data_IF_406137269884
#
_entry.id   IF_406137269884
#
_cell.length_a   1.000
_cell.length_b   1.000
_cell.length_c   1.000
_cell.angle_alpha   90.00
_cell.angle_beta   90.00
_cell.angle_gamma   90.00
#
_symmetry.space_group_name_H-M   'P 1'
#
loop_
_entity.id
_entity.type
_entity.pdbx_description
1 polymer ?
#
# COMPACT_ATOMS: atom_id res chain seq x y z
N UNK A 1 -25.38 -38.90 44.31
CA UNK A 1 -25.38 -37.97 44.83
C UNK A 1 -24.40 -36.64 43.77
N UNK A 2 -25.39 -36.25 43.28
CA UNK A 2 -24.88 -35.33 42.56
C UNK A 2 -24.95 -34.01 43.49
N UNK A 3 -23.57 -32.75 43.65
CA UNK A 3 -23.89 -31.59 44.66
C UNK A 3 -24.28 -31.08 43.44
N UNK A 4 -25.61 -30.11 44.20
CA UNK A 4 -25.99 -28.96 43.54
C UNK A 4 -25.11 -28.21 44.88
N UNK A 5 -24.23 -27.46 44.15
CA UNK A 5 -23.49 -26.31 44.30
C UNK A 5 -24.59 -25.07 44.73
N UNK A 6 -24.73 -24.48 45.79
CA UNK A 6 -25.55 -23.57 46.18
C UNK A 6 -25.29 -22.26 45.30
N UNK A 7 -27.01 -21.58 44.89
CA UNK A 7 -26.71 -20.51 43.98
C UNK A 7 -26.04 -18.94 44.63
N UNK A 8 -25.69 -19.27 45.87
CA UNK A 8 -25.43 -18.11 46.77
C UNK A 8 -23.72 -17.86 46.27
N UNK A 9 -23.33 -19.30 46.66
CA UNK A 9 -21.67 -19.26 46.39
C UNK A 9 -21.22 -19.08 44.87
N UNK A 10 -21.91 -19.08 44.22
CA UNK A 10 -22.31 -19.12 42.87
C UNK A 10 -22.10 -17.66 42.57
N UNK A 11 -22.79 -17.00 42.85
CA UNK A 11 -23.16 -15.34 42.70
C UNK A 11 -21.95 -14.84 43.31
N UNK A 12 -21.38 -15.08 44.53
CA UNK A 12 -20.46 -14.55 45.05
C UNK A 12 -18.76 -14.62 44.37
N UNK A 13 -18.97 -15.81 44.09
CA UNK A 13 -17.69 -16.05 42.78
C UNK A 13 -17.58 -15.23 41.95
N UNK A 14 -18.75 -15.33 40.99
CA UNK A 14 -18.84 -14.26 39.89
C UNK A 14 -18.87 -12.54 40.30
N UNK A 15 -19.08 -12.36 41.09
CA UNK A 15 -18.63 -11.04 41.71
C UNK A 15 -17.55 -10.72 42.01
N UNK A 16 -16.43 -11.23 43.29
CA UNK A 16 -15.50 -11.47 42.78
C UNK A 16 -14.66 -11.29 41.86
N UNK A 17 -14.51 -12.43 40.75
CA UNK A 17 -14.15 -12.09 39.72
C UNK A 17 -14.09 -11.02 39.12
N UNK A 18 -15.48 -10.20 38.64
CA UNK A 18 -16.12 -9.02 37.78
C UNK A 18 -15.10 -8.28 38.34
N UNK A 19 -14.90 -7.76 39.50
CA UNK A 19 -14.19 -6.71 40.73
C UNK A 19 -12.94 -7.10 40.16
N UNK A 20 -12.10 -8.29 40.19
CA UNK A 20 -11.12 -8.35 39.58
C UNK A 20 -10.71 -8.34 37.84
N UNK A 21 -11.49 -8.45 37.62
CA UNK A 21 -11.45 -8.06 35.96
C UNK A 21 -11.73 -6.94 35.96
N UNK A 22 -12.55 -6.15 36.67
CA UNK A 22 -12.09 -4.46 36.33
C UNK A 22 -10.69 -3.94 36.79
N UNK A 23 -10.41 -4.30 38.18
CA UNK A 23 -8.94 -4.33 38.55
C UNK A 23 -7.85 -3.95 37.56
N UNK A 24 -8.18 -5.64 37.10
CA UNK A 24 -7.02 -5.64 35.84
C UNK A 24 -6.83 -4.77 35.00
N UNK A 25 -8.03 -4.73 34.18
CA UNK A 25 -8.31 -3.39 33.04
C UNK A 25 -7.87 -2.17 33.80
N UNK A 26 -8.59 -1.80 34.64
CA UNK A 26 -8.08 -0.11 34.93
C UNK A 26 -6.45 -0.48 35.16
N UNK A 27 -5.33 -1.24 35.81
CA UNK A 27 -4.32 -0.93 36.14
C UNK A 27 -3.68 -1.17 34.61
N UNK A 28 -4.28 -1.74 33.55
CA UNK A 28 -3.82 -1.45 32.21
C UNK A 28 -3.77 -0.10 31.67
N UNK A 29 -5.14 0.30 31.86
CA UNK A 29 -5.66 1.44 31.46
C UNK A 29 -4.64 2.43 31.99
N UNK A 30 -4.29 2.68 33.28
CA UNK A 30 -3.64 3.49 34.45
C UNK A 30 -1.96 3.45 34.03
N UNK A 31 -1.57 2.09 33.33
CA UNK A 31 -0.38 1.62 32.93
C UNK A 31 0.54 1.60 34.14
N UNK A 32 0.17 1.15 35.30
CA UNK A 32 0.39 0.57 36.44
C UNK A 32 1.02 -0.97 36.21
N UNK A 33 1.99 -1.13 35.68
CA UNK A 33 2.90 -2.12 35.53
C UNK A 33 3.09 -3.18 37.19
N UNK A 34 3.97 -2.66 37.64
CA UNK A 34 4.08 -3.15 39.02
C UNK A 34 2.54 -4.06 39.61
N UNK A 35 1.70 -2.92 40.25
CA UNK A 35 0.53 -3.64 40.34
C UNK A 35 -0.24 -4.53 39.75
N UNK A 36 -0.02 -4.92 38.38
CA UNK A 36 -0.23 -5.10 37.03
C UNK A 36 0.21 -6.86 37.24
N UNK A 37 1.83 -6.87 37.59
CA UNK A 37 2.42 -7.86 37.85
C UNK A 37 2.18 -8.67 39.14
N UNK A 38 1.74 -8.16 40.17
CA UNK A 38 1.37 -8.60 41.13
C UNK A 38 0.16 -9.36 41.18
N UNK A 39 -0.98 -8.57 40.64
CA UNK A 39 -2.35 -9.04 40.19
C UNK A 39 -1.42 -10.38 39.59
N UNK A 40 -1.70 -10.44 38.44
CA UNK A 40 -1.34 -11.22 37.47
C UNK A 40 -0.76 -12.81 38.30
N UNK A 41 0.84 -12.62 39.03
CA UNK A 41 1.41 -13.56 40.09
C UNK A 41 0.13 -14.30 41.47
N UNK A 42 -0.72 -13.66 41.24
CA UNK A 42 -2.33 -13.96 42.18
C UNK A 42 -2.93 -14.82 41.47
N UNK A 43 -3.23 -14.64 40.39
CA UNK A 43 -4.12 -15.51 39.29
C UNK A 43 -3.95 -16.86 38.97
N UNK A 44 -4.71 -17.73 38.81
CA UNK A 44 -4.51 -19.35 38.64
C UNK A 44 -4.49 -19.18 37.16
N UNK A 45 -4.01 -19.99 35.97
CA UNK A 45 -3.97 -19.92 34.54
C UNK A 45 -5.10 -19.76 34.13
N UNK A 46 -6.33 -20.39 34.23
CA UNK A 46 -7.34 -20.19 33.55
C UNK A 46 -8.28 -19.16 33.72
N UNK A 47 -8.29 -18.36 35.28
CA UNK A 47 -8.38 -17.39 35.67
C UNK A 47 -7.10 -15.96 34.46
N UNK A 48 -6.03 -15.99 34.38
CA UNK A 48 -5.45 -15.58 33.82
C UNK A 48 -5.71 -15.02 32.26
N UNK A 49 -5.79 -16.89 31.53
CA UNK A 49 -6.04 -16.62 30.39
C UNK A 49 -7.76 -16.07 29.57
N UNK A 50 -8.16 -16.66 31.38
CA UNK A 50 -9.96 -15.85 30.57
C UNK A 50 -9.68 -14.17 30.56
N UNK A 51 -9.00 -13.70 31.47
CA UNK A 51 -8.89 -12.17 31.41
C UNK A 51 -7.88 -11.46 30.44
N UNK A 52 -7.62 -12.41 29.61
CA UNK A 52 -6.33 -12.20 28.26
C UNK A 52 -7.23 -11.95 27.48
N UNK A 53 -7.91 -13.21 27.42
CA UNK A 53 -8.71 -13.15 25.90
C UNK A 53 -10.34 -12.92 26.03
N UNK A 54 -10.38 -11.67 26.97
CA UNK A 54 -11.53 -11.32 27.13
C UNK A 54 -11.12 -9.56 26.80
N UNK A 55 -12.36 -9.23 25.50
CA UNK A 55 -12.80 -8.08 25.08
C UNK A 55 -13.66 -7.73 25.99
N UNK A 56 -13.47 -7.03 27.04
CA UNK A 56 -14.18 -5.83 27.83
C UNK A 56 -15.71 -5.64 27.03
N UNK A 57 -16.94 -6.42 27.30
CA UNK A 57 -17.94 -5.90 28.59
C UNK A 57 -19.26 -6.42 28.93
N UNK A 58 -19.61 -6.42 30.20
CA UNK A 58 -20.91 -6.91 30.51
C UNK A 58 -21.57 -5.72 30.71
N UNK A 59 -21.24 -4.12 31.24
CA UNK A 59 -21.96 -3.37 31.54
C UNK A 59 -21.92 -2.07 31.28
N UNK A 60 -20.59 -1.38 30.84
CA UNK A 60 -20.24 -0.02 30.34
C UNK A 60 -20.61 0.47 29.07
N UNK A 61 -22.44 0.91 29.44
CA UNK A 61 -23.52 1.61 28.55
C UNK A 61 -22.48 2.84 27.85
N UNK A 62 -20.92 3.11 28.33
CA UNK A 62 -20.28 4.16 27.83
C UNK A 62 -18.84 3.67 26.98
N UNK A 63 -19.39 4.10 25.53
CA UNK A 63 -18.17 4.45 24.64
C UNK A 63 -16.65 5.03 25.18
N UNK A 64 -15.53 3.73 25.04
CA UNK A 64 -14.55 3.89 25.30
C UNK A 64 -14.04 2.61 24.99
N UNK A 65 -13.36 2.23 24.19
CA UNK A 65 -12.34 1.24 23.50
C UNK A 65 -12.63 -0.25 24.39
N UNK A 66 -13.37 -0.90 23.00
CA UNK A 66 -13.66 -2.43 23.18
C UNK A 66 -12.47 -2.77 22.69
N UNK A 67 -11.69 -3.13 23.52
CA UNK A 67 -10.34 -4.27 22.95
C UNK A 67 -10.17 -5.03 24.22
N UNK A 68 -9.33 -6.16 23.69
CA UNK A 68 -8.58 -6.91 24.54
C UNK A 68 -7.93 -6.07 25.65
N UNK A 69 -7.34 -7.06 26.73
CA UNK A 69 -6.31 -6.70 27.38
C UNK A 69 -4.84 -5.99 27.08
N UNK A 70 -4.49 -6.55 25.55
CA UNK A 70 -3.00 -6.33 24.80
C UNK A 70 -3.93 -4.82 23.85
N UNK A 71 -4.75 -4.70 23.31
CA UNK A 71 -5.00 -3.92 22.94
C UNK A 71 -5.42 -2.09 23.77
N UNK A 72 -6.21 -2.60 24.94
CA UNK A 72 -5.89 -1.39 25.82
C UNK A 72 -4.58 -0.91 26.34
N UNK A 73 -3.71 -1.82 26.77
CA UNK A 73 -2.05 -1.75 26.80
C UNK A 73 -1.45 -0.87 25.67
N UNK A 74 -1.94 -1.41 24.34
CA UNK A 74 -1.36 -0.97 22.89
C UNK A 74 -2.02 0.76 22.73
N UNK A 75 -3.23 0.52 23.13
CA UNK A 75 -3.60 1.93 23.12
C UNK A 75 -3.65 3.25 23.68
N UNK A 76 -3.31 2.68 25.51
CA UNK A 76 -2.86 3.42 26.22
C UNK A 76 -1.06 3.90 26.18
N UNK A 77 -0.10 3.49 25.20
CA UNK A 77 0.76 3.31 25.07
C UNK A 77 1.34 2.81 25.87
N UNK A 78 1.54 1.47 26.83
CA UNK A 78 1.70 1.20 27.88
C UNK A 78 2.91 -0.18 27.14
N UNK A 79 3.75 0.07 26.53
CA UNK A 79 4.67 -1.27 25.85
C UNK A 79 5.43 -1.73 26.85
N UNK A 80 5.51 -1.60 27.63
CA UNK A 80 6.34 -2.61 28.86
C UNK A 80 4.44 -3.55 29.62
N UNK A 81 3.50 -3.06 29.37
CA UNK A 81 2.44 -3.53 29.65
C UNK A 81 2.19 -4.17 28.57
N UNK A 82 2.19 -3.92 27.08
CA UNK A 82 2.40 -4.90 26.54
C UNK A 82 3.21 -6.00 26.16
N UNK A 83 4.64 -6.01 26.85
CA UNK A 83 5.77 -7.04 26.42
C UNK A 83 5.07 -7.98 27.36
N UNK A 84 4.50 -7.73 28.57
CA UNK A 84 4.19 -8.62 30.00
C UNK A 84 3.07 -9.48 29.24
N UNK A 85 1.91 -8.44 28.52
CA UNK A 85 0.92 -9.57 28.37
C UNK A 85 1.32 -10.77 27.29
N UNK A 86 2.13 -10.23 26.12
CA UNK A 86 2.88 -11.14 25.53
C UNK A 86 3.79 -12.21 26.19
N UNK A 87 3.74 -11.79 27.57
CA UNK A 87 4.80 -12.94 28.08
C UNK A 87 3.75 -13.94 28.49
N UNK A 88 2.91 -13.95 28.74
CA UNK A 88 1.85 -14.37 29.71
C UNK A 88 0.84 -14.87 29.09
N UNK A 89 1.28 -15.30 27.59
CA UNK A 89 0.15 -15.68 26.70
C UNK A 89 -1.03 -14.90 26.16
N UNK A 90 -0.58 -13.38 25.84
CA UNK A 90 -1.50 -12.49 24.87
C UNK A 90 -1.99 -13.46 23.87
N UNK A 91 -2.42 -13.19 22.76
CA UNK A 91 -2.43 -13.49 21.35
C UNK A 91 -1.85 -12.41 20.47
N UNK A 92 -0.85 -12.35 20.46
CA UNK A 92 0.33 -11.53 19.24
C UNK A 92 -0.77 -10.73 18.25
N UNK A 93 -1.46 -12.27 17.15
CA UNK A 93 -2.32 -11.78 16.11
C UNK A 93 -3.46 -11.73 16.47
N UNK A 94 -3.93 -11.46 17.84
CA UNK A 94 -5.67 -10.82 17.97
C UNK A 94 -6.16 -9.69 16.88
N UNK A 95 -7.26 -9.89 16.42
CA UNK A 95 -7.72 -8.60 15.96
C UNK A 95 -8.02 -7.88 16.10
N UNK A 96 -8.11 -6.60 16.23
CA UNK A 96 -8.58 -5.18 16.86
C UNK A 96 -10.39 -5.70 16.55
N UNK A 97 -10.62 -6.05 17.41
CA UNK A 97 -12.44 -6.09 17.76
C UNK A 97 -13.12 -4.71 17.71
N UNK A 98 -13.52 -4.08 16.79
CA UNK A 98 -14.04 -2.88 16.93
C UNK A 98 -14.17 -2.23 15.73
N UNK A 99 -15.55 -1.29 15.83
CA UNK A 99 -15.66 -0.25 14.50
C UNK A 99 -14.53 1.19 14.48
N UNK A 100 -13.68 1.09 13.28
CA UNK A 100 -13.25 2.67 12.98
C UNK A 100 -14.21 2.78 11.98
N UNK A 101 -14.39 4.03 12.03
CA UNK A 101 -15.53 4.63 10.96
C UNK A 101 -16.72 3.88 10.25
N UNK A 102 -17.44 3.19 11.00
CA UNK A 102 -18.13 1.50 11.21
C UNK A 102 -17.64 1.04 10.18
N UNK A 103 -16.61 0.34 9.56
CA UNK A 103 -15.81 -0.29 8.88
C UNK A 103 -14.83 -1.54 9.59
N UNK A 104 -15.36 -2.99 9.77
CA UNK A 104 -14.87 -3.79 10.62
C UNK A 104 -13.25 -3.94 9.79
N UNK A 105 -12.43 -3.62 10.71
CA UNK A 105 -10.84 -3.81 9.83
C UNK A 105 -10.34 -4.83 10.86
N UNK A 106 -10.05 -6.37 10.70
CA UNK A 106 -8.99 -7.09 11.11
C UNK A 106 -7.70 -6.71 11.36
N UNK A 107 -7.71 -5.45 11.73
CA UNK A 107 -6.29 -4.66 11.91
C UNK A 107 -5.58 -5.68 12.90
N UNK A 108 -4.36 -6.01 13.02
CA UNK A 108 -3.02 -6.74 13.62
C UNK A 108 -2.56 -6.13 14.78
N UNK A 109 -1.90 -6.50 16.17
CA UNK A 109 -0.99 -5.88 16.74
C UNK A 109 -0.09 -5.04 16.08
N UNK A 110 0.44 -6.09 14.79
CA UNK A 110 1.64 -5.69 14.42
C UNK A 110 1.49 -4.93 13.07
N UNK A 111 0.17 -4.72 12.45
CA UNK A 111 0.36 -3.96 11.38
C UNK A 111 0.04 -2.58 12.22
N UNK A 112 -0.53 -2.53 13.27
CA UNK A 112 -1.12 -1.37 14.12
C UNK A 112 0.39 -0.70 14.30
N UNK A 113 1.43 -1.28 14.75
CA UNK A 113 2.67 -1.02 15.20
C UNK A 113 3.28 -0.31 14.07
N UNK A 114 3.30 -1.12 12.84
CA UNK A 114 4.19 -0.39 11.85
C UNK A 114 3.55 1.15 11.20
N UNK A 115 2.02 0.73 11.34
CA UNK A 115 1.76 2.35 10.89
C UNK A 115 1.74 2.95 11.56
N UNK A 116 1.86 3.12 12.59
CA UNK A 116 2.51 4.15 14.21
C UNK A 116 4.03 4.34 13.78
N UNK A 117 4.51 3.46 13.44
CA UNK A 117 6.42 3.48 13.12
C UNK A 117 6.91 3.08 14.36
N UNK A 118 6.39 2.22 14.94
CA UNK A 118 6.69 1.66 16.50
C UNK A 118 7.39 0.54 16.54
N UNK A 119 8.77 1.14 15.92
CA UNK A 119 9.94 -0.26 15.34
C UNK A 119 10.40 -1.00 16.75
N UNK A 120 10.47 -0.82 18.03
CA UNK A 120 10.47 -1.33 19.22
C UNK A 120 9.33 -2.34 19.40
N UNK A 121 8.57 -1.94 19.55
CA UNK A 121 6.79 -2.78 19.50
C UNK A 121 6.34 -3.81 18.34
N UNK A 122 7.27 -3.32 17.41
CA UNK A 122 7.48 -4.66 16.46
C UNK A 122 8.52 -5.67 16.33
N UNK A 123 9.15 -5.50 16.78
CA UNK A 123 10.39 -6.14 17.24
C UNK A 123 9.88 -7.30 18.70
N UNK A 124 9.03 -6.27 19.71
CA UNK A 124 8.52 -7.31 20.89
C UNK A 124 7.49 -8.27 20.67
N UNK A 125 6.42 -7.84 19.03
CA UNK A 125 5.59 -9.08 18.46
C UNK A 125 5.96 -10.02 17.93
N UNK A 126 6.90 -9.58 16.89
CA UNK A 126 7.68 -10.68 16.07
C UNK A 126 8.04 -11.47 17.27
N UNK A 127 9.36 -11.25 17.72
CA UNK A 127 9.68 -12.12 18.92
C UNK A 127 8.93 -12.90 19.86
N UNK A 128 7.38 -12.35 20.38
CA UNK A 128 6.37 -13.13 20.51
C UNK A 128 5.56 -14.24 19.56
N UNK A 129 6.00 -14.08 18.45
CA UNK A 129 5.22 -14.89 17.01
C UNK A 129 3.70 -14.52 16.78
N UNK A 130 4.22 -13.01 16.70
CA UNK A 130 3.42 -11.99 15.69
C UNK A 130 3.47 -12.62 14.09
N UNK A 131 2.29 -13.15 14.00
CA UNK A 131 2.54 -13.15 12.32
C UNK A 131 2.66 -12.18 10.94
N UNK A 132 4.25 -12.28 10.62
CA UNK A 132 4.92 -10.91 10.44
C UNK A 132 4.04 -10.62 8.43
N UNK A 133 3.50 -11.55 8.24
CA UNK A 133 2.39 -11.26 7.15
C UNK A 133 1.11 -11.65 7.48
N UNK A 134 0.55 -11.48 8.28
CA UNK A 134 -0.89 -11.34 8.60
C UNK A 134 -1.32 -10.09 8.13
N UNK A 135 -1.96 -9.97 7.18
CA UNK A 135 -2.91 -8.72 6.63
C UNK A 135 -4.12 -8.13 6.74
N UNK A 136 -4.62 -7.28 6.42
CA UNK A 136 -6.08 -6.69 7.16
C UNK A 136 -7.03 -7.68 6.30
N UNK A 137 -8.06 -7.17 6.15
CA UNK A 137 -9.44 -7.71 5.23
C UNK A 137 -9.29 -7.50 3.93
N UNK A 138 -8.46 -6.46 3.90
CA UNK A 138 -7.75 -6.35 1.93
C UNK A 138 -6.87 -7.02 1.79
N UNK A 139 -6.19 -7.68 3.01
CA UNK A 139 -5.29 -8.57 2.32
C UNK A 139 -3.91 -7.39 2.25
N UNK A 140 -3.75 -6.32 3.18
CA UNK A 140 -2.65 -5.38 3.10
C UNK A 140 -1.64 -5.81 4.46
N UNK A 141 -0.34 -6.21 4.14
CA UNK A 141 0.39 -6.91 4.81
C UNK A 141 0.69 -6.00 5.64
N UNK A 142 1.80 -5.97 6.76
CA UNK A 142 2.29 -4.96 7.59
C UNK A 142 3.23 -4.39 6.50
N UNK A 143 4.72 -5.44 5.26
CA UNK A 143 5.49 -4.33 4.51
C UNK A 143 4.82 -3.90 3.99
N UNK A 144 3.58 -4.01 3.20
CA UNK A 144 2.78 -2.93 2.32
C UNK A 144 3.02 -1.65 3.20
N UNK A 145 2.31 -1.36 4.29
CA UNK A 145 2.13 -0.80 4.86
C UNK A 145 3.31 0.47 5.21
N UNK A 146 4.46 -0.52 5.79
CA UNK A 146 5.97 -0.50 5.92
C UNK A 146 6.46 0.75 4.58
N UNK A 147 6.12 0.14 3.33
CA UNK A 147 6.63 0.82 1.91
C UNK A 147 6.18 1.94 1.77
N UNK A 148 4.65 1.91 1.93
CA UNK A 148 3.54 3.08 1.66
C UNK A 148 4.08 4.43 2.43
N UNK A 149 4.51 4.08 3.96
CA UNK A 149 5.04 4.85 4.63
C UNK A 149 6.35 5.38 4.69
N UNK A 150 7.21 4.81 3.66
CA UNK A 150 8.72 4.91 3.41
C UNK A 150 9.47 4.88 4.68
N UNK A 151 8.72 4.14 5.15
CA UNK A 151 9.65 3.37 6.84
C UNK A 151 10.65 2.16 6.39
N UNK A 152 11.53 2.63 6.09
CA UNK A 152 13.44 1.91 5.63
C UNK A 152 13.78 0.93 7.02
N UNK A 153 13.64 1.73 8.03
CA UNK A 153 14.19 0.66 8.95
C UNK A 153 13.31 -0.60 9.42
N UNK A 154 11.92 -0.44 9.39
CA UNK A 154 10.99 -1.18 9.50
C UNK A 154 10.47 -2.21 8.17
N UNK A 155 10.91 -1.37 6.71
CA UNK A 155 10.67 -2.52 5.52
C UNK A 155 11.97 -3.78 6.06
N UNK A 156 12.94 -2.76 6.25
CA UNK A 156 14.67 -3.90 6.32
C UNK A 156 14.30 -4.68 7.65
N UNK A 157 13.51 -4.44 8.84
CA UNK A 157 12.95 -5.56 10.06
C UNK A 157 12.49 -6.32 9.29
N UNK A 158 11.19 -5.92 8.83
CA UNK A 158 10.32 -7.27 8.37
C UNK A 158 10.51 -8.03 7.27
N UNK A 159 11.24 -7.73 6.33
CA UNK A 159 12.17 -8.37 5.05
C UNK A 159 13.44 -9.73 5.78
N UNK A 160 14.18 -9.21 6.77
CA UNK A 160 15.12 -10.11 7.86
C UNK A 160 14.25 -10.83 8.50
N UNK A 161 12.93 -10.54 9.21
CA UNK A 161 12.48 -11.66 9.46
C UNK A 161 11.41 -12.33 8.87
N UNK A 162 11.51 -12.48 7.35
CA UNK A 162 10.97 -13.60 6.99
C UNK A 162 9.82 -12.84 6.11
N UNK A 163 9.47 -11.73 6.05
CA UNK A 163 8.51 -11.03 5.54
C UNK A 163 7.98 -11.71 3.92
N UNK A 164 7.32 -12.08 3.45
CA UNK A 164 6.91 -12.34 1.77
C UNK A 164 6.71 -11.38 1.01
N UNK A 165 8.08 -10.73 0.32
CA UNK A 165 7.96 -9.35 -0.37
C UNK A 165 7.03 -9.52 -1.23
N UNK A 166 6.74 -10.59 -2.09
CA UNK A 166 5.68 -10.63 -2.96
C UNK A 166 4.12 -11.47 -2.88
N UNK A 167 3.67 -11.06 -1.77
CA UNK A 167 2.16 -10.69 -1.26
C UNK A 167 1.43 -9.77 -1.92
N UNK A 168 0.22 -10.74 -2.72
CA UNK A 168 -0.33 -9.26 -3.37
C UNK A 168 -1.50 -8.94 -2.10
N UNK A 169 -2.13 -8.28 -2.32
CA UNK A 169 -3.31 -7.45 -1.58
C UNK A 169 -4.61 -7.87 -2.37
N UNK A 170 -5.68 -7.34 -1.85
CA UNK A 170 -7.23 -7.02 -2.53
C UNK A 170 -6.97 -6.97 -3.89
N UNK A 171 -6.43 -6.16 -3.91
CA UNK A 171 -6.28 -5.22 -5.71
C UNK A 171 -4.90 -5.94 -6.45
N UNK A 172 -4.34 -6.88 -5.95
CA UNK A 172 -2.97 -7.57 -6.81
C UNK A 172 -2.15 -6.83 -6.72
N UNK A 173 -1.96 -5.95 -5.34
CA UNK A 173 -0.72 -4.71 -5.65
C UNK A 173 0.37 -5.44 -4.65
N UNK A 174 1.44 -5.30 -4.57
CA UNK A 174 2.52 -5.80 -3.81
C UNK A 174 3.55 -4.81 -3.17
N UNK A 175 4.28 -5.39 -2.43
CA UNK A 175 5.56 -3.96 -1.55
C UNK A 175 5.67 -3.12 -2.78
N UNK A 176 5.84 -3.98 -3.32
CA UNK A 176 7.19 -3.87 -4.39
C UNK A 176 6.80 -2.25 -5.37
N UNK A 177 5.42 -2.43 -5.53
CA UNK A 177 4.15 -1.88 -6.62
C UNK A 177 3.74 -0.13 -5.43
N UNK A 178 3.63 -0.99 -4.54
CA UNK A 178 3.77 0.11 -2.89
C UNK A 178 4.62 1.35 -3.03
N UNK A 179 5.64 0.76 -3.21
CA UNK A 179 7.03 1.25 -3.16
C UNK A 179 7.26 1.95 -4.11
N UNK A 180 6.99 1.90 -5.86
CA UNK A 180 7.26 2.34 -6.82
C UNK A 180 6.89 3.85 -7.27
N UNK A 181 5.14 3.83 -6.27
CA UNK A 181 4.51 5.03 -6.19
C UNK A 181 5.29 5.97 -5.00
N UNK A 182 6.15 5.63 -4.44
CA UNK A 182 6.48 6.81 -3.18
C UNK A 182 8.12 7.22 -4.23
N UNK A 183 8.43 8.13 -4.02
CA UNK A 183 9.80 9.12 -4.34
C UNK A 183 11.12 8.34 -3.40
N UNK A 184 10.75 7.03 -2.74
CA UNK A 184 11.86 6.22 -2.19
C UNK A 184 12.68 4.73 -2.53
N UNK A 185 13.85 5.37 -3.05
CA UNK A 185 14.67 4.51 -4.21
C UNK A 185 15.20 3.75 -3.44
N UNK A 186 15.51 3.72 -2.26
CA UNK A 186 16.48 3.26 -1.43
C UNK A 186 15.34 1.65 -1.14
N UNK A 187 13.81 2.14 -0.78
CA UNK A 187 13.16 1.14 -0.28
C UNK A 187 12.76 -0.36 -1.76
N UNK A 188 12.79 0.86 -2.65
CA UNK A 188 12.70 -0.18 -3.99
C UNK A 188 13.78 -0.98 -4.20
N UNK A 189 14.82 -0.64 -4.43
CA UNK A 189 16.28 -1.28 -4.51
C UNK A 189 16.46 -2.33 -3.16
N UNK A 190 16.03 -2.21 -2.06
CA UNK A 190 15.97 -2.96 -1.11
C UNK A 190 15.06 -4.33 -1.23
N UNK A 191 13.80 -4.02 -1.89
CA UNK A 191 12.90 -4.92 -1.65
C UNK A 191 13.43 -5.88 -3.10
N UNK A 192 13.60 -5.32 -4.35
CA UNK A 192 14.12 -6.01 -5.58
C UNK A 192 15.45 -7.09 -5.11
N UNK A 193 16.50 -6.32 -4.07
CA UNK A 193 17.69 -7.03 -3.65
C UNK A 193 17.25 -8.71 -2.92
N UNK A 194 16.04 -8.50 -2.17
CA UNK A 194 15.24 -9.38 -1.72
C UNK A 194 14.38 -10.04 -2.69
N UNK A 195 14.12 -10.13 -3.71
CA UNK A 195 13.75 -11.34 -4.64
C UNK A 195 12.08 -10.14 -4.97
N UNK A 196 11.64 -9.50 -4.84
CA UNK A 196 10.68 -9.18 -5.06
C UNK A 196 10.65 -8.64 -6.51
N UNK A 197 8.99 -9.57 -7.54
CA UNK A 197 9.46 -9.95 -8.76
C UNK A 197 9.11 -8.27 -9.23
N UNK A 198 10.11 -7.92 -10.30
CA UNK A 198 9.85 -6.76 -10.83
C UNK A 198 8.84 -6.69 -11.88
N UNK A 199 8.40 -8.09 -12.55
CA UNK A 199 6.95 -8.11 -13.45
C UNK A 199 6.36 -8.26 -12.70
N UNK A 200 5.99 -8.63 -11.57
CA UNK A 200 4.31 -8.55 -10.80
C UNK A 200 3.12 -7.84 -11.54
N UNK A 201 1.95 -8.11 -11.82
CA UNK A 201 1.14 -7.73 -12.09
C UNK A 201 -0.11 -7.67 -11.28
N UNK A 202 -0.83 -6.23 -11.01
CA UNK A 202 -1.92 -5.94 -10.11
C UNK A 202 -2.95 -6.61 -10.97
N UNK A 203 -4.32 -6.80 -10.07
CA UNK A 203 -5.35 -7.20 -10.95
C UNK A 203 -5.80 -6.56 -12.41
N UNK A 204 -5.22 -5.21 -12.11
CA UNK A 204 -5.27 -4.22 -13.01
C UNK A 204 -4.24 -4.57 -14.57
N UNK A 205 -3.58 -5.41 -14.17
CA UNK A 205 -2.84 -5.53 -15.37
C UNK A 205 -1.94 -4.90 -14.89
N UNK A 206 -1.10 -3.66 -14.18
CA UNK A 206 -0.44 -2.82 -14.12
C UNK A 206 0.87 -3.32 -13.88
N UNK A 207 2.12 -3.22 -13.96
CA UNK A 207 3.27 -3.27 -13.71
C UNK A 207 3.82 -2.17 -12.71
N UNK A 208 5.30 -2.80 -11.77
CA UNK A 208 5.89 -1.73 -10.77
C UNK A 208 6.39 -0.23 -11.73
N UNK A 209 6.87 -0.88 -13.07
CA UNK A 209 6.94 0.19 -14.48
C UNK A 209 6.26 1.51 -14.00
N UNK A 210 4.73 0.77 -14.54
CA UNK A 210 3.56 1.57 -14.87
C UNK A 210 3.41 3.07 -13.35
N UNK A 211 3.55 1.65 -12.17
CA UNK A 211 2.90 2.62 -11.02
C UNK A 211 4.31 4.06 -10.72
N UNK A 212 5.67 3.31 -11.26
CA UNK A 212 6.50 4.32 -11.04
C UNK A 212 6.32 6.00 -12.24
N UNK A 213 5.55 5.40 -13.21
CA UNK A 213 5.44 6.16 -14.24
C UNK A 213 4.42 7.11 -13.77
N UNK A 214 3.56 6.87 -13.19
CA UNK A 214 2.17 7.38 -12.88
C UNK A 214 2.80 8.46 -11.59
N UNK A 215 3.51 8.27 -11.00
CA UNK A 215 4.17 8.68 -9.79
C UNK A 215 5.39 9.79 -10.03
N UNK A 216 5.61 10.10 -11.26
CA UNK A 216 6.59 11.20 -11.69
C UNK A 216 7.74 10.81 -10.67
N UNK A 217 8.16 9.33 -10.77
CA UNK A 217 9.56 8.68 -10.06
C UNK A 217 9.89 8.37 -10.74
N UNK A 218 10.84 9.09 -11.53
CA UNK A 218 12.28 8.83 -12.63
C UNK A 218 13.07 8.01 -12.27
N UNK A 219 13.70 8.24 -11.29
CA UNK A 219 14.54 7.27 -10.80
C UNK A 219 14.44 5.94 -10.10
N UNK A 220 13.31 6.03 -10.21
CA UNK A 220 12.66 4.13 -9.94
C UNK A 220 12.71 3.99 -10.93
N UNK A 221 11.90 4.64 -11.71
CA UNK A 221 11.84 4.27 -13.59
C UNK A 221 13.21 3.55 -14.14
N UNK A 222 13.75 4.34 -13.64
CA UNK A 222 15.89 4.45 -14.24
C UNK A 222 16.31 2.87 -13.51
N UNK A 223 16.03 2.49 -12.10
CA UNK A 223 16.32 1.52 -11.68
C UNK A 223 15.79 0.18 -12.17
N UNK A 224 14.67 0.14 -12.10
CA UNK A 224 13.53 -0.89 -12.97
C UNK A 224 14.16 -1.04 -14.01
N UNK A 225 14.33 -0.45 -15.16
CA UNK A 225 14.62 -0.57 -16.54
C UNK A 225 16.30 -1.00 -16.65
N UNK A 226 17.16 0.00 -16.00
CA UNK A 226 18.51 -0.25 -16.02
C UNK A 226 19.18 -1.03 -15.16
N UNK A 227 18.86 -1.55 -14.18
CA UNK A 227 19.47 -2.22 -13.03
C UNK A 227 18.55 -3.79 -13.72
N UNK A 228 17.08 -3.60 -13.43
CA UNK A 228 16.23 -5.10 -13.35
C UNK A 228 15.35 -5.70 -14.56
N UNK A 229 15.87 -4.57 -15.73
CA UNK A 229 15.32 -4.98 -16.63
C UNK A 229 14.21 -5.52 -17.16
N UNK A 230 13.12 -3.75 -16.42
CA UNK A 230 11.72 -4.34 -16.48
C UNK A 230 11.30 -3.73 -17.91
N UNK A 231 10.16 -4.65 -17.68
CA UNK A 231 9.69 -4.71 -19.77
C UNK A 231 8.73 -3.67 -20.00
N UNK A 232 8.98 -2.85 -20.77
CA UNK A 232 8.90 -1.11 -21.16
C UNK A 232 7.65 -1.40 -21.74
N UNK A 233 7.74 -2.10 -22.57
CA UNK A 233 5.75 -2.70 -23.31
C UNK A 233 5.50 -2.88 -22.50
N UNK A 234 5.46 -3.49 -21.40
CA UNK A 234 4.39 -4.15 -20.72
C UNK A 234 2.79 -3.49 -20.91
N UNK A 235 2.10 -4.26 -21.49
CA UNK A 235 0.65 -3.70 -21.56
C UNK A 235 -0.17 -3.99 -19.90
N UNK A 236 -1.43 -3.42 -19.82
CA UNK A 236 -2.23 -4.05 -19.27
C UNK A 236 -3.33 -5.13 -19.39
N UNK A 237 -3.85 -5.98 -18.51
CA UNK A 237 -4.20 -6.99 -19.43
C UNK A 237 -5.26 -6.37 -20.41
N UNK A 238 -5.91 -5.72 -20.72
CA UNK A 238 -7.28 -5.19 -21.83
C UNK A 238 -6.17 -4.71 -22.93
N UNK A 239 -4.76 -4.72 -22.74
CA UNK A 239 -3.54 -4.01 -23.77
C UNK A 239 -4.19 -2.63 -23.61
N UNK A 240 -4.36 -1.99 -22.64
CA UNK A 240 -4.63 -0.82 -23.05
C UNK A 240 -3.86 0.73 -22.22
N UNK A 241 -2.93 0.19 -20.97
CA UNK A 241 -1.91 0.95 -20.58
C UNK A 241 -0.59 0.41 -21.09
N UNK A 242 0.65 1.54 -21.71
CA UNK A 242 1.79 1.17 -20.98
C UNK A 242 2.40 2.09 -20.07
N UNK A 243 3.75 1.80 -19.88
CA UNK A 243 4.24 3.30 -18.97
C UNK A 243 4.31 3.85 -19.63
N UNK A 244 4.73 4.44 -20.81
CA UNK A 244 4.72 5.54 -21.46
C UNK A 244 3.01 6.40 -21.72
N UNK A 245 2.41 5.31 -22.05
CA UNK A 245 0.70 6.66 -21.93
C UNK A 245 0.67 6.46 -20.71
N UNK A 246 1.07 6.25 -19.52
CA UNK A 246 0.60 6.53 -18.40
C UNK A 246 1.55 7.62 -17.79
N UNK A 247 2.83 7.53 -17.95
CA UNK A 247 3.70 9.50 -18.36
C UNK A 247 3.10 10.15 -19.17
N UNK A 248 2.76 10.16 -20.18
CA UNK A 248 2.14 11.15 -21.04
C UNK A 248 0.94 11.60 -20.91
N UNK A 249 -0.17 10.99 -20.32
CA UNK A 249 -1.03 11.71 -19.82
C UNK A 249 -1.08 12.13 -18.18
N UNK A 250 -0.03 12.58 -17.92
CA UNK A 250 -0.10 12.88 -16.59
C UNK A 250 0.53 14.28 -16.68
N UNK A 251 1.66 13.85 -18.02
CA UNK A 251 2.45 15.67 -18.09
C UNK A 251 3.67 15.14 -17.62
N UNK A 252 4.46 13.63 -17.41
CA UNK A 252 5.66 13.70 -16.73
C UNK A 252 6.66 13.36 -17.78
N UNK A 253 7.12 14.84 -18.62
CA UNK A 253 8.02 14.52 -20.03
C UNK A 253 9.47 14.06 -19.35
N UNK A 254 10.02 13.97 -18.35
CA UNK A 254 11.21 13.40 -18.04
C UNK A 254 11.14 12.16 -18.10
N UNK A 255 10.09 11.49 -17.26
CA UNK A 255 9.70 9.99 -17.77
C UNK A 255 9.68 9.31 -19.38
N UNK A 256 8.96 10.40 -19.74
CA UNK A 256 8.07 10.18 -21.28
C UNK A 256 9.72 9.91 -21.92
N UNK A 257 11.05 11.21 -21.99
CA UNK A 257 11.68 11.23 -22.49
C UNK A 257 12.69 9.54 -21.95
N UNK A 258 12.21 9.44 -20.84
CA UNK A 258 13.47 8.04 -19.90
C UNK A 258 13.37 6.68 -21.05
N UNK A 259 11.53 6.80 -20.88
CA UNK A 259 10.70 5.54 -21.50
C UNK A 259 10.94 5.34 -23.19
N UNK A 260 10.96 6.49 -23.64
CA UNK A 260 11.32 6.69 -25.57
C UNK A 260 12.75 6.12 -25.41
N UNK A 261 13.82 6.65 -25.09
CA UNK A 261 15.17 6.39 -25.50
C UNK A 261 15.34 5.06 -24.80
N UNK A 262 14.25 4.28 -24.09
CA UNK A 262 14.21 2.29 -23.85
C UNK A 262 13.55 2.43 -24.61
N UNK A 263 12.85 2.54 -25.74
CA UNK A 263 11.92 1.49 -26.75
C UNK A 263 11.10 1.29 -26.17
N UNK A 264 10.03 2.42 -25.58
CA UNK A 264 8.98 2.33 -25.26
C UNK A 264 8.07 2.62 -26.80
N UNK A 265 7.07 1.37 -27.29
CA UNK A 265 6.13 1.68 -28.33
C UNK A 265 5.96 3.31 -28.23
N UNK A 266 5.79 4.46 -29.24
CA UNK A 266 5.31 5.45 -29.28
C UNK A 266 3.85 5.45 -30.30
N UNK A 267 3.77 4.00 -30.57
CA UNK A 267 2.83 4.04 -31.59
C UNK A 267 1.50 3.06 -30.61
N UNK A 268 2.11 2.47 -30.11
CA UNK A 268 1.01 1.72 -28.81
C UNK A 268 -0.36 2.69 -28.77
N UNK A 269 -1.34 1.85 -29.10
CA UNK A 269 -2.98 2.51 -28.68
C UNK A 269 -3.68 1.86 -27.84
N UNK A 270 -4.18 2.70 -26.95
CA UNK A 270 -5.11 1.66 -25.93
C UNK A 270 -6.34 1.23 -26.82
N UNK A 271 -7.24 0.41 -26.09
CA UNK A 271 -8.58 -0.13 -26.44
C UNK A 271 -9.38 1.05 -27.23
N UNK A 272 -9.50 2.45 -27.16
CA UNK A 272 -9.60 3.75 -27.56
C UNK A 272 -8.87 4.07 -29.02
N UNK A 273 -8.35 3.30 -29.30
CA UNK A 273 -7.60 3.75 -30.65
C UNK A 273 -6.32 4.94 -29.78
N UNK A 274 -6.79 5.12 -28.45
CA UNK A 274 -5.60 6.80 -28.10
C UNK A 274 -4.18 6.11 -27.47
N UNK A 275 -3.73 6.72 -28.59
CA UNK A 275 -1.81 6.48 -28.35
C UNK A 275 -1.34 7.33 -27.46
N UNK A 276 -0.13 7.52 -26.97
CA UNK A 276 0.41 8.40 -25.63
C UNK A 276 0.26 9.85 -26.12
N UNK A 277 0.77 10.20 -27.46
CA UNK A 277 0.31 11.42 -27.59
C UNK A 277 -1.08 11.89 -28.14
N UNK A 278 -1.88 11.08 -28.28
CA UNK A 278 -2.98 11.48 -27.71
C UNK A 278 -3.75 11.69 -26.64
N UNK A 279 -3.77 10.89 -25.61
CA UNK A 279 -3.42 11.24 -24.34
C UNK A 279 -3.33 12.38 -23.75
N UNK A 280 -2.09 12.74 -24.30
CA UNK A 280 -0.90 14.30 -23.99
C UNK A 280 -1.92 15.37 -24.36
N UNK A 281 -2.72 15.61 -25.12
CA UNK A 281 -3.21 16.00 -26.39
C UNK A 281 -4.76 16.58 -25.22
N UNK A 282 -5.34 15.29 -24.83
CA UNK A 282 -6.47 15.42 -24.11
C UNK A 282 -6.53 15.89 -23.19
N UNK A 283 -5.67 15.44 -22.14
CA UNK A 283 -5.56 15.77 -20.89
C UNK A 283 -4.45 17.29 -20.63
N UNK A 284 -3.86 18.17 -22.18
CA UNK A 284 -3.45 19.23 -22.19
C UNK A 284 -2.09 19.61 -21.69
N UNK A 285 -1.55 18.05 -22.13
CA UNK A 285 0.28 17.91 -21.55
C UNK A 285 0.93 18.73 -22.76
N UNK A 286 1.03 20.14 -22.92
CA UNK A 286 1.81 20.87 -24.35
C UNK A 286 3.15 20.39 -24.30
N UNK A 287 3.71 20.16 -23.67
CA UNK A 287 5.27 19.77 -23.94
C UNK A 287 5.41 18.26 -23.79
N UNK A 288 4.82 17.52 -23.74
CA UNK A 288 4.73 16.11 -23.65
C UNK A 288 4.43 15.66 -25.09
N UNK A 289 3.14 16.76 -25.43
CA UNK A 289 2.57 16.62 -27.16
C UNK A 289 4.01 16.87 -27.73
N UNK A 290 4.49 18.35 -27.83
CA UNK A 290 5.31 19.02 -28.41
C UNK A 290 6.47 17.98 -28.68
N UNK A 291 7.27 17.06 -27.01
CA UNK A 291 8.17 16.19 -27.83
C UNK A 291 7.74 14.92 -28.49
N UNK A 292 7.00 14.27 -28.11
CA UNK A 292 6.09 13.08 -28.68
C UNK A 292 5.92 13.31 -30.74
N UNK A 293 5.30 14.48 -30.46
CA UNK A 293 5.77 15.06 -31.92
C UNK A 293 7.02 15.01 -33.05
N UNK A 294 7.91 15.90 -32.04
CA UNK A 294 9.62 15.89 -32.48
C UNK A 294 10.20 14.47 -32.51
N UNK A 295 9.47 13.37 -31.78
CA UNK A 295 10.35 12.23 -31.92
C UNK A 295 9.67 11.41 -33.10
N UNK A 296 8.73 11.37 -33.68
CA UNK A 296 8.14 11.24 -35.30
C UNK A 296 6.92 10.33 -34.55
N UNK A 297 6.11 10.98 -33.61
CA UNK A 297 4.99 9.62 -32.84
C UNK A 297 3.98 9.87 -34.37
N UNK A 298 3.05 8.99 -34.90
CA UNK A 298 2.45 9.14 -36.24
C UNK A 298 1.22 10.42 -35.95
N UNK A 299 1.38 11.28 -36.07
CA UNK A 299 0.04 12.41 -36.22
C UNK A 299 -1.01 12.26 -36.57
N UNK A 300 -1.70 11.64 -37.64
CA UNK A 300 -2.71 11.08 -38.50
C UNK A 300 -3.26 9.37 -38.06
N UNK A 301 -2.92 8.90 -37.13
CA UNK A 301 -3.15 8.31 -36.44
C UNK A 301 -4.94 8.25 -35.61
N UNK A 302 -5.46 7.34 -35.53
CA UNK A 302 -7.00 7.81 -35.74
C UNK A 302 -7.94 7.06 -34.17
N UNK A 303 -8.29 7.36 -33.43
CA UNK A 303 -8.99 6.98 -32.03
C UNK A 303 -10.16 6.50 -33.27
N UNK A 304 -11.19 5.61 -31.94
CA UNK A 304 -12.12 4.92 -32.44
C UNK A 304 -13.06 5.64 -33.02
N UNK A 305 -13.45 7.09 -32.47
CA UNK A 305 -14.19 8.27 -33.01
C UNK A 305 -13.58 8.27 -34.43
N UNK A 306 -12.59 8.00 -34.92
CA UNK A 306 -12.12 8.68 -35.86
C UNK A 306 -10.79 9.77 -36.28
N UNK A 307 -10.83 10.06 -34.98
CA UNK A 307 -10.07 11.52 -34.19
C UNK A 307 -8.75 11.25 -34.34
N UNK A 308 -7.97 12.86 -35.55
CA UNK A 308 -6.55 12.59 -35.00
C UNK A 308 -6.36 12.97 -33.50
N UNK A 309 -5.01 13.38 -33.24
CA UNK A 309 -4.16 14.26 -32.18
C UNK A 309 -4.78 15.78 -32.19
N UNK A 310 -4.50 16.27 -33.45
CA UNK A 310 -5.46 17.66 -34.08
C UNK A 310 -6.78 17.98 -33.49
N UNK A 311 -7.56 17.07 -33.92
CA UNK A 311 -9.12 17.05 -34.04
C UNK A 311 -9.41 17.04 -32.37
N UNK A 312 -8.81 16.17 -31.58
CA UNK A 312 -8.80 16.74 -30.35
C UNK A 312 -8.45 18.29 -29.61
N UNK A 313 -7.11 18.24 -30.09
CA UNK A 313 -6.24 19.71 -29.67
C UNK A 313 -7.62 21.05 -30.24
N UNK A 314 -7.68 21.07 -31.28
CA UNK A 314 -8.92 21.63 -31.92
C UNK A 314 -10.36 22.36 -31.08
N UNK A 315 -10.87 20.79 -30.36
CA UNK A 315 -12.01 20.90 -29.69
C UNK A 315 -11.83 20.66 -28.47
N UNK A 316 -10.67 20.95 -27.75
CA UNK A 316 -10.14 21.37 -26.48
C UNK A 316 -10.48 23.00 -26.67
N UNK A 317 -9.94 23.44 -27.52
CA UNK A 317 -9.52 24.95 -27.69
C UNK A 317 -8.58 25.60 -27.21
N UNK A 318 -7.21 24.44 -27.05
CA UNK A 318 -6.12 25.20 -26.46
C UNK A 318 -4.85 25.39 -27.98
N UNK A 319 -5.23 26.88 -28.22
CA UNK A 319 -4.45 27.61 -29.35
C UNK A 319 -3.01 27.20 -28.82
N UNK A 320 -2.26 26.57 -28.10
CA UNK A 320 -1.51 26.28 -27.83
C UNK A 320 -0.48 24.80 -28.61
N UNK A 321 -1.46 23.72 -28.06
CA UNK A 321 -1.43 22.83 -28.40
C UNK A 321 -1.96 22.15 -29.94
N UNK A 322 -2.69 22.87 -30.58
CA UNK A 322 -2.95 23.04 -32.23
C UNK A 322 -1.50 23.55 -32.74
N UNK A 323 -1.29 24.79 -32.06
CA UNK A 323 0.22 24.86 -33.18
C UNK A 323 0.87 24.20 -32.74
N UNK A 324 1.31 22.75 -31.76
CA UNK A 324 2.38 21.97 -32.21
C UNK A 324 1.85 21.40 -33.54
N UNK A 325 0.68 21.20 -34.08
CA UNK A 325 0.72 20.04 -35.34
C UNK A 325 0.99 20.85 -36.95
N UNK A 326 0.64 22.30 -36.19
CA UNK A 326 0.83 23.23 -37.65
C UNK A 326 2.24 23.23 -38.36
N UNK A 327 2.95 23.34 -37.15
CA UNK A 327 4.64 23.18 -37.22
C UNK A 327 5.00 21.66 -37.33
N UNK A 328 4.57 20.71 -37.63
CA UNK A 328 5.01 19.50 -37.74
C UNK A 328 4.29 19.03 -39.96
N UNK A 329 3.47 19.85 -39.86
CA UNK A 329 3.09 19.53 -41.35
C UNK A 329 3.65 20.27 -42.07
N UNK A 330 4.55 22.04 -41.69
CA UNK A 330 5.37 22.12 -42.32
C UNK A 330 6.64 22.11 -42.66
N UNK A 331 7.48 21.13 -41.99
CA UNK A 331 8.55 20.52 -42.26
C UNK A 331 8.34 19.36 -43.52
N UNK A 332 7.70 18.60 -42.89
CA UNK A 332 7.31 17.74 -44.00
C UNK A 332 6.79 17.55 -45.56
N UNK A 333 6.62 18.94 -45.63
CA UNK A 333 6.76 19.37 -46.64
C UNK A 333 7.30 19.98 -47.30
N UNK A 334 8.59 20.15 -46.73
CA UNK A 334 9.87 20.52 -47.19
C UNK A 334 10.74 19.49 -48.04
N UNK A 335 10.54 18.42 -46.90
CA UNK A 335 11.90 17.30 -48.00
C UNK A 335 11.15 16.40 -49.11
N UNK A 336 10.05 16.89 -49.60
CA UNK A 336 9.40 16.34 -51.31
C UNK A 336 9.79 17.51 -52.02
N UNK A 337 10.58 18.23 -51.48
CA UNK A 337 10.45 19.37 -53.01
C UNK A 337 12.16 19.52 -53.34
N UNK A 338 13.29 18.61 -52.82
CA UNK A 338 14.54 18.53 -53.70
C UNK A 338 14.67 16.76 -53.91
N UNK A 339 13.82 16.67 -55.43
CA UNK A 339 14.41 16.06 -56.56
C UNK A 339 14.12 16.37 -57.71
N UNK A 340 15.33 17.77 -57.94
CA UNK A 340 14.82 18.28 -59.68
C UNK A 340 16.15 17.91 -60.34
N UNK A 341 15.62 17.09 -61.78
CA UNK A 341 15.85 17.94 -63.15
C UNK A 341 17.59 17.11 -63.60
#
# INVERSE_FOLDING_TARGET
MADAEHPAAVAAAVADFETRTRHFFDLINDGNIQQLRVLIDSLDADELNTLLRRAVDPVARVRRRTGSALWSAFFGRHFDIVDLLLEKGADPNEPMVGTVNNRRTNMTPLFTAVSRSLLPVCRQLVARGANIDLGTDSAITPLMIACNNSQMEIVTFLVENGANVNLQNGDGETALMTACCRKNLDIVSFLLSHGANVEQLDYSGQSPLMQAAMSDNLEVCRLLVEEWAAEVNQQTIEGQLTALICAASRGYLAVVNFLTEHGADIQHADVQGLNALMWAVKKGKTEVARHLVAIGTDTDHRDIDGKRAQDLAEESGNVEMVAIFRTATDDNGRAEGTDGQ
#
